data_IF_389801013710
#
_entry.id   IF_389801013710
#
_cell.length_a   1.000
_cell.length_b   1.000
_cell.length_c   1.000
_cell.angle_alpha   90.00
_cell.angle_beta   90.00
_cell.angle_gamma   90.00
#
_symmetry.space_group_name_H-M   'P 1'
#
loop_
_entity.id
_entity.type
_entity.pdbx_description
1 polymer ?
#
# COMPACT_ATOMS: atom_id res chain seq x y z
N UNK A 1 8.49 -22.37 -3.66
CA UNK A 1 8.30 -20.93 -4.66
C UNK A 1 7.78 -19.72 -3.84
N UNK A 2 7.38 -18.58 -3.87
CA UNK A 2 6.82 -18.00 -3.32
C UNK A 2 5.31 -17.46 -4.33
N UNK A 3 4.51 -17.06 -3.48
CA UNK A 3 3.15 -17.15 -4.54
C UNK A 3 2.20 -15.85 -3.45
N UNK A 4 1.80 -14.75 -4.73
CA UNK A 4 0.35 -14.02 -4.14
C UNK A 4 -0.57 -14.29 -4.93
N UNK A 5 -1.74 -14.08 -4.01
CA UNK A 5 -2.58 -14.76 -4.24
C UNK A 5 -3.26 -12.98 -4.10
N UNK A 6 -3.83 -12.49 -5.66
CA UNK A 6 -3.93 -11.30 -6.45
C UNK A 6 -5.32 -10.56 -7.13
N UNK A 7 -5.71 -9.61 -6.60
CA UNK A 7 -6.59 -9.09 -8.13
C UNK A 7 -6.09 -7.79 -8.45
N UNK A 8 -6.09 -7.85 -9.83
CA UNK A 8 -5.50 -6.57 -10.21
C UNK A 8 -5.44 -5.30 -10.00
N UNK A 9 -6.69 -4.72 -9.19
CA UNK A 9 -7.75 -3.86 -9.01
C UNK A 9 -7.13 -3.06 -7.21
N UNK A 10 -6.95 -4.03 -6.90
CA UNK A 10 -6.71 -4.30 -5.39
C UNK A 10 -5.21 -3.22 -4.98
N UNK A 11 -5.75 -2.25 -4.33
CA UNK A 11 -4.47 -1.14 -4.35
C UNK A 11 -3.33 -2.04 -2.89
N UNK A 12 -4.13 -2.98 -2.10
CA UNK A 12 -3.79 -3.91 -1.30
C UNK A 12 -2.24 -4.51 -1.91
N UNK A 13 -2.54 -5.49 -2.57
CA UNK A 13 -2.21 -6.50 -3.62
C UNK A 13 -0.53 -5.67 -4.27
N UNK A 14 -1.50 -4.38 -4.99
CA UNK A 14 -0.32 -3.72 -5.93
C UNK A 14 0.67 -3.52 -4.69
N UNK A 15 0.97 -3.03 -3.47
CA UNK A 15 1.74 -2.58 -2.40
C UNK A 15 2.51 -4.27 -2.69
N UNK A 16 2.04 -5.05 -2.88
CA UNK A 16 3.16 -6.40 -2.89
C UNK A 16 4.00 -6.23 -3.37
N UNK A 17 3.02 -6.26 -4.85
CA UNK A 17 3.92 -6.56 -6.34
C UNK A 17 4.59 -5.53 -7.23
N UNK A 18 4.26 -3.99 -6.57
CA UNK A 18 5.06 -3.10 -6.64
C UNK A 18 6.87 -3.32 -5.86
N UNK A 19 6.21 -3.83 -4.40
CA UNK A 19 7.53 -3.96 -3.69
C UNK A 19 8.85 -4.96 -4.26
N UNK A 20 7.82 -6.06 -4.68
CA UNK A 20 8.51 -7.18 -5.36
C UNK A 20 9.14 -6.97 -6.59
N UNK A 21 8.89 -6.21 -7.71
CA UNK A 21 9.65 -5.55 -8.57
C UNK A 21 10.16 -4.30 -8.42
N UNK A 22 10.59 -3.72 -7.07
CA UNK A 22 11.58 -2.82 -6.85
C UNK A 22 12.71 -3.44 -6.38
N UNK A 23 11.94 -4.64 -5.33
CA UNK A 23 13.49 -5.37 -5.18
C UNK A 23 13.63 -6.49 -5.96
N UNK A 24 13.39 -6.47 -7.58
CA UNK A 24 13.47 -7.73 -7.94
C UNK A 24 13.25 -8.91 -7.47
N UNK A 25 12.40 -9.51 -7.29
CA UNK A 25 11.89 -10.61 -6.14
C UNK A 25 11.19 -11.38 -7.56
N UNK A 26 11.30 -12.27 -7.86
CA UNK A 26 10.43 -13.16 -9.07
C UNK A 26 9.48 -13.94 -8.05
N UNK A 27 7.74 -14.35 -7.98
CA UNK A 27 7.09 -14.88 -7.66
C UNK A 27 6.17 -15.52 -8.49
N UNK A 28 5.17 -16.22 -8.23
CA UNK A 28 4.03 -16.60 -9.22
C UNK A 28 2.38 -15.67 -8.75
N UNK A 29 2.03 -15.43 -9.31
CA UNK A 29 0.65 -14.73 -9.09
C UNK A 29 -0.18 -15.78 -8.95
N UNK A 30 -1.15 -16.16 -8.10
CA UNK A 30 -2.65 -16.59 -7.72
C UNK A 30 -3.31 -15.72 -8.03
N UNK A 31 -4.57 -15.69 -9.52
CA UNK A 31 -5.55 -14.87 -9.27
C UNK A 31 -6.70 -14.98 -8.61
N UNK A 32 -6.85 -14.25 -7.72
CA UNK A 32 -8.13 -14.19 -7.11
C UNK A 32 -9.62 -13.41 -7.87
N UNK A 33 -11.00 -14.17 -8.16
CA UNK A 33 -12.01 -13.15 -8.70
C UNK A 33 -12.35 -12.93 -7.84
N UNK A 34 -11.93 -12.07 -7.30
CA UNK A 34 -12.25 -11.17 -6.22
C UNK A 34 -14.05 -9.99 -6.19
N UNK A 35 -14.04 -9.50 -7.48
CA UNK A 35 -14.79 -9.12 -8.03
C UNK A 35 -14.90 -9.65 -9.46
N UNK A 36 -16.36 -9.71 -9.51
CA UNK A 36 -17.85 -9.91 -9.20
C UNK A 36 -17.97 -11.79 -8.34
N UNK A 37 -16.53 -12.71 -8.58
CA UNK A 37 -17.09 -13.56 -8.38
C UNK A 37 -16.99 -14.42 -6.75
N UNK A 38 -16.25 -13.61 -6.05
CA UNK A 38 -16.71 -13.60 -4.81
C UNK A 38 -15.79 -14.70 -4.13
N UNK A 39 -14.54 -14.80 -4.88
CA UNK A 39 -13.88 -16.30 -4.61
C UNK A 39 -13.06 -15.81 -3.16
N UNK A 40 -13.07 -14.68 -2.38
CA UNK A 40 -12.28 -14.63 -1.27
C UNK A 40 -13.58 -15.34 -0.13
N UNK A 41 -14.02 -15.38 -0.29
CA UNK A 41 -15.03 -16.00 0.59
C UNK A 41 -16.30 -17.20 0.78
N UNK A 42 -15.02 -17.79 -0.40
CA UNK A 42 -15.46 -19.36 -0.20
C UNK A 42 -15.07 -20.07 0.68
N UNK A 43 -15.28 -21.23 1.09
CA UNK A 43 -14.72 -22.15 1.89
C UNK A 43 -13.14 -22.13 1.94
N UNK A 44 -12.72 -22.92 0.59
CA UNK A 44 -11.42 -22.86 0.24
C UNK A 44 -10.67 -21.85 0.18
N UNK A 45 -10.94 -20.61 0.37
CA UNK A 45 -9.82 -19.33 0.13
C UNK A 45 -10.26 -19.36 2.03
N UNK A 46 -10.89 -18.97 2.59
CA UNK A 46 -11.11 -18.94 4.02
C UNK A 46 -10.04 -19.84 5.21
N UNK A 47 -9.73 -20.84 4.26
CA UNK A 47 -8.95 -21.82 5.01
C UNK A 47 -7.63 -21.34 4.64
N UNK A 48 -7.37 -20.47 3.34
CA UNK A 48 -5.80 -19.70 3.43
C UNK A 48 -5.62 -18.43 4.07
N UNK A 49 -7.19 -17.87 4.32
CA UNK A 49 -7.17 -16.32 4.83
C UNK A 49 -8.50 -16.13 5.87
N UNK A 50 -8.73 -17.02 6.32
CA UNK A 50 -9.99 -17.11 7.49
C UNK A 50 -10.45 -15.59 7.72
N UNK A 51 -9.52 -14.10 7.29
CA UNK A 51 -10.72 -12.94 7.13
C UNK A 51 -11.17 -12.97 5.71
N UNK A 52 -11.14 -13.80 4.41
CA UNK A 52 -11.32 -13.77 3.20
C UNK A 52 -11.16 -12.55 2.95
N UNK A 53 -9.34 -11.56 3.08
CA UNK A 53 -8.85 -10.62 1.81
C UNK A 53 -8.30 -11.15 2.02
N UNK A 54 -7.43 -10.20 0.62
CA UNK A 54 -6.31 -10.10 -0.33
C UNK A 54 -5.69 -8.92 -0.16
N UNK A 55 -4.57 -8.94 -0.23
CA UNK A 55 -3.38 -9.62 -0.41
C UNK A 55 -2.71 -11.04 0.63
N UNK A 56 -2.41 -12.41 0.07
CA UNK A 56 -2.09 -13.49 0.60
C UNK A 56 -0.55 -13.92 0.15
N UNK A 57 0.16 -13.70 0.83
CA UNK A 57 1.92 -14.29 0.07
C UNK A 57 2.08 -15.55 0.77
N UNK A 58 2.22 -16.85 -0.35
CA UNK A 58 2.86 -17.55 1.07
C UNK A 58 4.50 -18.00 0.42
N UNK A 59 5.25 -18.42 1.21
CA UNK A 59 6.65 -18.38 1.05
C UNK A 59 7.16 -19.31 1.48
N UNK A 60 7.35 -20.94 1.06
CA UNK A 60 7.92 -21.84 1.42
C UNK A 60 6.65 -22.56 2.45
N UNK A 61 6.87 -22.45 3.81
CA UNK A 61 5.81 -22.93 4.80
C UNK A 61 5.36 -21.78 5.83
N UNK A 62 5.42 -20.46 5.41
CA UNK A 62 5.27 -19.11 5.76
C UNK A 62 3.83 -18.85 5.45
N UNK A 63 2.80 -18.55 5.75
CA UNK A 63 1.73 -17.85 5.29
C UNK A 63 1.39 -16.57 5.58
N UNK A 64 0.91 -15.12 5.18
CA UNK A 64 1.07 -13.68 5.39
C UNK A 64 0.16 -13.60 4.69
N UNK A 65 -1.11 -12.56 5.60
CA UNK A 65 -2.27 -12.17 4.92
C UNK A 65 -2.37 -10.61 5.15
N UNK A 66 -1.79 -10.07 5.60
CA UNK A 66 -1.68 -8.40 5.77
C UNK A 66 -0.46 -7.96 4.81
N UNK A 67 -1.38 -6.74 4.13
CA UNK A 67 -0.11 -6.53 2.74
C UNK A 67 1.11 -5.51 3.50
N UNK A 68 1.02 -4.83 4.89
CA UNK A 68 2.01 -4.32 5.54
C UNK A 68 2.83 -5.20 6.34
N UNK A 69 2.36 -5.84 6.86
CA UNK A 69 3.31 -7.74 7.20
C UNK A 69 3.64 -8.05 6.27
N UNK A 70 3.47 -8.35 4.78
CA UNK A 70 4.22 -9.19 3.91
C UNK A 70 5.14 -7.55 3.57
N UNK A 71 4.93 -6.49 3.30
CA UNK A 71 6.16 -5.99 2.99
C UNK A 71 7.40 -6.07 4.16
N UNK A 72 6.78 -5.98 5.57
CA UNK A 72 8.27 -5.92 6.13
C UNK A 72 8.84 -7.44 6.16
N UNK A 73 7.92 -8.44 6.21
CA UNK A 73 8.41 -9.81 5.70
C UNK A 73 9.73 -10.02 4.73
N UNK A 74 9.13 -9.17 3.53
CA UNK A 74 9.89 -9.24 1.90
C UNK A 74 11.06 -8.39 2.32
N UNK A 75 11.21 -6.96 2.92
CA UNK A 75 12.49 -6.59 3.09
C UNK A 75 13.13 -6.48 4.23
N UNK A 76 12.77 -7.40 5.35
CA UNK A 76 13.77 -8.83 6.36
C UNK A 76 14.59 -9.58 5.66
N UNK A 77 13.46 -10.23 4.52
CA UNK A 77 14.37 -11.24 3.53
C UNK A 77 15.14 -11.18 2.97
N UNK A 78 14.38 -10.26 1.91
CA UNK A 78 15.00 -10.38 0.26
C UNK A 78 15.85 -8.77 0.49
N UNK A 79 16.22 -7.75 1.39
CA UNK A 79 16.47 -6.34 0.73
C UNK A 79 17.63 -6.93 1.66
N UNK A 80 19.02 -7.26 1.27
CA UNK A 80 19.55 -7.48 1.62
C UNK A 80 21.03 -6.09 2.31
N UNK A 81 20.96 -4.91 1.64
CA UNK A 81 21.13 -3.72 2.51
C UNK A 81 20.24 -2.94 3.64
N UNK A 82 19.23 -3.41 3.70
CA UNK A 82 18.05 -3.45 4.51
C UNK A 82 17.94 -1.76 4.75
N UNK A 83 17.62 -1.79 3.35
CA UNK A 83 17.25 -0.05 2.95
C UNK A 83 15.77 0.13 3.18
N UNK A 84 15.10 -0.95 3.10
CA UNK A 84 13.47 -0.73 2.90
C UNK A 84 13.23 -0.76 4.42
N UNK A 85 13.53 -1.33 4.99
CA UNK A 85 13.39 -1.65 6.31
C UNK A 85 14.61 -1.63 7.07
N UNK A 86 15.25 -0.99 7.66
CA UNK A 86 16.73 -0.29 8.53
C UNK A 86 16.15 -0.97 9.80
N UNK A 87 17.45 -1.24 10.61
CA UNK A 87 17.78 -2.06 12.10
C UNK A 87 17.69 -1.24 13.33
N UNK A 88 17.54 0.07 12.63
CA UNK A 88 17.69 1.23 13.85
C UNK A 88 16.46 1.35 14.45
N UNK A 89 16.25 0.77 15.46
CA UNK A 89 15.00 0.82 16.53
C UNK A 89 13.75 2.15 16.44
N UNK A 90 14.84 2.97 16.41
CA UNK A 90 14.03 4.02 15.92
C UNK A 90 13.29 4.72 14.22
N UNK A 91 14.38 4.34 13.43
CA UNK A 91 13.67 4.10 12.22
C UNK A 91 12.41 2.83 12.36
N UNK A 92 12.53 1.87 12.64
CA UNK A 92 11.07 0.78 12.77
C UNK A 92 10.13 1.23 13.34
N UNK A 93 10.63 1.97 14.69
CA UNK A 93 9.03 2.36 15.55
C UNK A 93 8.37 3.36 14.49
N UNK A 94 9.40 4.48 14.04
CA UNK A 94 8.62 5.53 13.22
C UNK A 94 7.78 4.30 11.72
N UNK A 95 8.87 3.67 11.20
CA UNK A 95 8.34 2.75 9.76
C UNK A 95 6.70 1.94 10.70
N UNK A 96 6.85 1.74 11.52
CA UNK A 96 5.56 0.91 12.25
C UNK A 96 4.69 1.36 12.28
N UNK A 97 4.76 2.96 12.84
CA UNK A 97 3.44 3.60 13.20
C UNK A 97 2.98 4.23 11.59
N UNK A 98 3.87 4.16 10.54
CA UNK A 98 3.42 5.20 9.21
C UNK A 98 2.86 3.56 8.55
N UNK A 99 3.38 1.94 8.81
CA UNK A 99 2.35 1.06 8.45
C UNK A 99 0.55 0.87 9.29
N UNK A 100 1.40 1.20 10.24
CA UNK A 100 -0.45 1.45 10.99
C UNK A 100 -1.51 2.51 10.51
N UNK A 101 -0.99 3.68 9.92
CA UNK A 101 -1.73 4.58 9.35
C UNK A 101 -2.22 4.16 8.11
N UNK A 102 -1.32 3.44 7.46
CA UNK A 102 -1.84 2.86 5.91
C UNK A 102 -2.43 1.75 6.43
N UNK A 103 -3.24 1.00 7.38
CA UNK A 103 -3.68 0.23 7.49
C UNK A 103 -5.14 0.96 8.24
N UNK A 104 -5.03 2.20 8.66
CA UNK A 104 -6.00 2.44 9.18
C UNK A 104 -7.08 3.65 8.65
N UNK A 105 -5.83 4.96 8.85
CA UNK A 105 -6.24 6.23 8.46
C UNK A 105 -6.69 6.11 7.02
N UNK A 106 -5.67 5.92 6.34
CA UNK A 106 -5.46 6.13 4.58
C UNK A 106 -6.51 5.08 4.17
N UNK A 107 -6.66 3.51 5.41
CA UNK A 107 -8.06 3.09 4.30
C UNK A 107 -9.42 3.29 4.11
N UNK A 108 -9.41 4.75 4.59
CA UNK A 108 -10.85 5.99 4.27
C UNK A 108 -10.61 5.80 2.90
N UNK A 109 -9.87 6.27 2.32
CA UNK A 109 -9.69 6.39 1.28
C UNK A 109 -9.72 5.14 -0.03
N UNK A 110 -9.34 3.96 0.38
CA UNK A 110 -9.93 2.80 0.04
C UNK A 110 -11.43 2.53 0.14
N UNK A 111 -11.94 3.04 1.16
CA UNK A 111 -13.64 2.63 1.01
C UNK A 111 -14.18 3.49 0.49
N UNK A 112 -13.79 4.89 0.05
CA UNK A 112 -14.49 5.50 -0.90
C UNK A 112 -14.46 5.25 -2.17
N UNK A 113 -13.39 4.75 -2.67
CA UNK A 113 -12.70 4.08 -4.05
C UNK A 113 -13.79 2.89 -3.97
N UNK A 114 -13.51 1.77 -3.10
CA UNK A 114 -14.59 0.77 -3.54
C UNK A 114 -16.33 0.95 -3.12
N UNK A 115 -16.95 1.74 -2.39
CA UNK A 115 -17.93 2.61 -2.94
C UNK A 115 -18.25 2.99 -4.08
N UNK A 116 -17.29 3.70 -4.83
CA UNK A 116 -17.43 4.30 -6.01
C UNK A 116 -17.38 3.14 -7.60
N UNK A 117 -16.58 2.41 -6.79
CA UNK A 117 -16.00 1.32 -8.26
C UNK A 117 -16.84 -0.20 -8.22
N UNK A 118 -17.06 -0.55 -6.81
CA UNK A 118 -18.00 -2.08 -6.24
C UNK A 118 -18.76 -1.60 -5.78
N UNK A 119 -19.94 -0.37 -5.11
CA UNK A 119 -20.92 -0.68 -5.20
C UNK A 119 -20.98 -1.38 -3.33
N UNK A 120 -19.72 -0.71 -2.43
CA UNK A 120 -19.74 -0.77 -1.32
C UNK A 120 -20.68 -0.25 -0.55
N UNK A 121 -21.33 -0.60 0.36
CA UNK A 121 -22.14 0.41 1.23
C UNK A 121 -21.56 0.92 2.31
N UNK A 122 -20.71 2.52 2.31
CA UNK A 122 -20.43 3.47 2.94
C UNK A 122 -20.75 4.46 3.45
N UNK A 123 -20.58 5.07 4.44
CA UNK A 123 -21.31 6.59 4.53
C UNK A 123 -20.09 7.67 3.20
N UNK A 124 -20.05 7.71 2.15
CA UNK A 124 -19.47 7.97 1.20
C UNK A 124 -19.01 9.57 1.89
N UNK A 125 -19.54 9.91 2.38
CA UNK A 125 -19.27 12.13 2.82
C UNK A 125 -18.39 11.67 4.48
N UNK A 126 -18.45 10.66 4.79
CA UNK A 126 -17.95 10.79 6.17
C UNK A 126 -16.60 10.05 5.80
N UNK A 127 -16.13 8.74 5.18
CA UNK A 127 -15.02 8.05 4.42
C UNK A 127 -14.01 8.98 3.84
N UNK A 128 -14.85 10.26 2.74
CA UNK A 128 -13.94 11.28 2.19
C UNK A 128 -13.63 12.13 3.21
N UNK A 129 -14.42 12.77 4.12
CA UNK A 129 -14.00 13.71 5.37
C UNK A 129 -12.53 13.13 5.92
N UNK A 130 -12.52 11.45 6.30
CA UNK A 130 -11.85 11.09 6.99
C UNK A 130 -10.36 10.91 6.42
N UNK A 131 -10.51 10.61 4.73
CA UNK A 131 -9.49 10.52 4.17
C UNK A 131 -8.85 11.72 3.81
N UNK A 132 -9.55 12.69 3.85
CA UNK A 132 -8.93 13.85 3.74
C UNK A 132 -8.35 14.95 4.93
N UNK A 133 -9.05 14.35 6.03
CA UNK A 133 -8.32 14.50 7.59
C UNK A 133 -6.54 13.72 7.39
N UNK A 134 -6.98 12.31 7.14
CA UNK A 134 -5.26 11.68 6.88
C UNK A 134 -4.57 12.26 5.97
N UNK A 135 -5.07 12.30 4.88
CA UNK A 135 -3.81 13.25 3.71
C UNK A 135 -3.50 14.84 4.76
N UNK A 136 -4.16 15.33 4.92
CA UNK A 136 -3.24 16.79 5.78
C UNK A 136 -2.43 16.42 6.43
N UNK A 137 -2.43 15.33 7.77
CA UNK A 137 -1.31 14.45 8.30
C UNK A 137 -0.76 14.12 7.79
N UNK A 138 -0.35 13.66 6.59
CA UNK A 138 0.67 13.04 5.61
C UNK A 138 1.17 13.98 4.61
N UNK A 139 0.37 14.94 4.22
CA UNK A 139 1.05 15.97 3.39
C UNK A 139 1.91 17.22 4.33
N UNK A 140 1.31 17.84 5.61
CA UNK A 140 1.76 18.26 6.61
C UNK A 140 3.75 17.55 7.07
N UNK A 141 3.23 16.44 7.33
CA UNK A 141 4.22 15.46 7.73
C UNK A 141 5.48 15.56 6.65
N UNK A 142 4.99 15.54 5.49
CA UNK A 142 6.07 15.48 3.97
C UNK A 142 6.38 17.26 3.77
N UNK A 143 5.86 18.15 4.29
CA UNK A 143 6.39 19.28 4.37
C UNK A 143 7.50 19.45 4.84
N UNK A 144 7.26 19.28 6.45
CA UNK A 144 7.79 19.22 7.67
C UNK A 144 9.61 18.54 7.10
N UNK A 145 9.23 17.39 6.45
CA UNK A 145 10.43 16.81 5.75
C UNK A 145 10.87 17.25 4.86
N UNK A 146 10.70 17.77 3.71
CA UNK A 146 11.36 18.85 2.84
C UNK A 146 11.92 19.86 3.13
N UNK A 147 11.36 20.52 3.94
CA UNK A 147 11.82 21.95 4.58
C UNK A 147 13.29 21.05 5.81
N UNK A 148 13.62 20.21 6.33
CA UNK A 148 14.68 19.90 6.28
C UNK A 148 15.26 19.02 5.19
N UNK A 149 15.42 18.84 3.92
CA UNK A 149 16.17 18.28 2.77
C UNK A 149 15.78 16.78 2.84
N UNK A 150 14.85 16.31 3.27
CA UNK A 150 14.12 14.93 3.21
C UNK A 150 12.86 14.64 2.59
N UNK A 151 12.54 13.80 1.64
CA UNK A 151 11.97 13.31 0.49
C UNK A 151 11.33 11.90 0.81
N UNK A 152 11.48 11.65 1.69
CA UNK A 152 10.37 10.09 2.33
C UNK A 152 9.98 10.23 3.53
N UNK A 153 9.23 9.29 3.90
CA UNK A 153 7.72 9.18 5.04
C UNK A 153 8.91 9.28 6.01
N UNK A 154 9.78 8.31 5.76
CA UNK A 154 10.86 7.68 6.99
C UNK A 154 12.00 8.02 6.54
N UNK A 155 13.26 8.05 7.23
CA UNK A 155 14.61 7.95 6.89
C UNK A 155 15.27 8.90 5.63
N UNK A 156 16.37 8.81 4.89
CA UNK A 156 16.81 8.65 4.04
C UNK A 156 16.48 9.06 2.81
N UNK A 157 16.14 7.74 3.01
CA UNK A 157 15.70 6.76 1.58
C UNK A 157 14.06 6.43 1.94
N UNK A 158 13.48 6.18 0.77
CA UNK A 158 12.28 5.29 0.75
C UNK A 158 12.65 3.69 1.75
N UNK A 159 11.09 3.97 1.90
CA UNK A 159 11.16 2.73 3.20
C UNK A 159 9.92 1.62 2.60
N UNK A 160 9.21 0.74 3.36
CA UNK A 160 8.15 0.42 3.25
C UNK A 160 6.63 0.80 3.66
N UNK A 161 7.40 2.00 4.61
CA UNK A 161 6.71 2.44 4.87
C UNK A 161 5.85 3.79 3.58
N UNK A 162 6.55 4.14 2.66
CA UNK A 162 6.32 5.03 1.18
C UNK A 162 5.32 3.94 0.89
N UNK A 163 5.57 2.96 0.48
CA UNK A 163 5.04 1.57 -0.41
C UNK A 163 3.50 1.03 0.07
N UNK A 164 3.57 1.52 1.62
CA UNK A 164 2.44 1.10 1.90
C UNK A 164 1.52 2.06 1.94
N UNK A 165 1.91 3.70 1.97
CA UNK A 165 0.93 4.44 2.42
C UNK A 165 0.42 5.10 1.03
N UNK A 166 1.39 5.01 -0.34
CA UNK A 166 1.58 5.33 -1.56
C UNK A 166 0.12 4.91 -2.63
N UNK A 167 -0.37 3.51 -2.62
CA UNK A 167 -1.38 3.38 -3.20
C UNK A 167 -2.73 3.85 -3.34
N UNK A 168 -3.13 3.72 -1.67
CA UNK A 168 -4.84 4.27 -1.37
C UNK A 168 -4.79 5.91 -1.34
N UNK A 169 -3.50 6.38 -1.48
CA UNK A 169 -3.06 7.84 -2.01
C UNK A 169 -3.23 8.03 -3.59
N UNK A 170 -2.48 7.74 -3.91
CA UNK A 170 -2.40 7.76 -5.68
C UNK A 170 -3.30 7.45 -6.35
N UNK A 171 -4.68 6.23 -5.21
CA UNK A 171 -5.87 6.02 -6.19
C UNK A 171 -7.11 6.82 -5.67
N UNK A 172 -6.82 7.79 -4.79
CA UNK A 172 -7.73 8.86 -4.32
C UNK A 172 -8.64 9.42 -4.80
N UNK A 173 -8.64 9.72 -6.48
CA UNK A 173 -9.33 10.13 -7.40
C UNK A 173 -10.43 8.95 -7.73
N UNK A 174 -10.19 8.04 -7.76
CA UNK A 174 -10.79 6.97 -7.95
C UNK A 174 -12.27 6.50 -7.08
N UNK A 175 -11.81 7.54 -5.80
CA UNK A 175 -13.41 7.46 -4.57
C UNK A 175 -13.78 9.37 -5.05
N UNK A 176 -13.12 9.85 -5.88
CA UNK A 176 -13.76 11.36 -5.62
C UNK A 176 -13.12 11.92 -4.88
N UNK A 177 -11.51 11.76 -4.34
CA UNK A 177 -10.91 13.07 -3.58
C UNK A 177 -9.65 13.13 -4.36
N UNK A 178 -9.65 14.78 -4.25
CA UNK A 178 -8.84 15.40 -5.07
C UNK A 178 -7.61 15.18 -4.06
N UNK A 179 -6.48 15.51 -5.09
CA UNK A 179 -5.37 15.63 -4.37
C UNK A 179 -4.61 17.01 -4.78
N UNK A 180 -5.39 18.34 -4.98
CA UNK A 180 -5.62 19.78 -5.73
C UNK A 180 -4.63 20.30 -4.52
N UNK A 181 -4.74 20.37 -3.05
CA UNK A 181 -4.44 21.04 -1.86
C UNK A 181 -3.23 20.39 -1.27
N UNK A 182 -2.99 18.96 -1.80
CA UNK A 182 -1.67 18.14 -1.46
C UNK A 182 -0.25 18.31 -2.09
N UNK A 183 -0.07 19.29 -1.75
CA UNK A 183 1.81 19.88 -2.32
C UNK A 183 2.39 18.66 -2.49
N UNK A 184 2.89 18.62 -0.51
CA UNK A 184 3.71 17.83 -1.20
C UNK A 184 3.38 16.53 -0.95
N UNK A 185 2.68 15.87 -0.91
CA UNK A 185 1.99 14.33 -1.21
C UNK A 185 1.84 14.65 -3.14
N UNK A 186 1.49 15.08 -3.81
CA UNK A 186 1.85 15.04 -5.08
C UNK A 186 3.06 15.29 -5.71
N UNK A 187 3.95 15.41 -5.16
CA UNK A 187 5.89 15.89 -5.17
C UNK A 187 6.17 14.27 -4.52
N UNK A 188 5.65 14.23 -3.98
CA UNK A 188 6.12 12.41 -2.94
C UNK A 188 5.71 11.32 -4.46
N UNK A 189 4.04 11.54 -4.29
CA UNK A 189 3.69 10.44 -5.69
C UNK A 189 4.83 10.63 -6.59
N UNK A 190 5.29 11.61 -7.17
CA UNK A 190 6.05 11.76 -8.76
C UNK A 190 7.55 11.01 -8.33
N UNK A 191 7.87 11.45 -6.96
CA UNK A 191 9.31 10.46 -6.60
C UNK A 191 8.96 9.07 -6.50
N UNK A 192 7.90 8.78 -5.57
CA UNK A 192 7.65 6.81 -6.16
C UNK A 192 7.71 6.61 -6.71
N UNK A 193 6.99 6.83 -8.06
CA UNK A 193 6.92 6.95 -9.48
C UNK A 193 8.24 6.81 -10.07
N UNK A 194 9.36 7.04 -9.72
CA UNK A 194 10.70 7.23 -9.93
C UNK A 194 11.68 6.61 -9.61
N UNK A 195 11.10 5.75 -8.55
CA UNK A 195 11.82 4.61 -8.46
C UNK A 195 12.54 3.65 -9.35
N UNK A 196 13.67 3.19 -9.00
CA UNK A 196 13.76 1.72 -10.04
C UNK A 196 13.08 0.48 -9.58
N UNK A 197 12.19 -0.23 -10.37
CA UNK A 197 11.02 -1.57 -10.52
C UNK A 197 9.99 -0.45 -10.36
N UNK A 198 9.47 0.58 -10.27
CA UNK A 198 8.72 1.09 -10.30
C UNK A 198 7.23 0.21 -11.41
N UNK A 199 6.17 0.02 -11.02
CA UNK A 199 5.28 -0.63 -11.67
C UNK A 199 3.69 0.07 -11.93
N UNK A 200 3.16 -0.17 -13.16
CA UNK A 200 1.49 0.27 -13.22
C UNK A 200 0.90 -0.41 -12.37
N UNK A 201 -0.42 0.50 -12.40
CA UNK A 201 -1.59 -0.81 -12.63
C UNK A 201 -2.79 0.40 -12.65
N UNK A 202 -3.91 -0.57 -12.87
CA UNK A 202 -5.33 0.30 -13.22
C UNK A 202 -5.77 1.35 -12.18
N UNK A 203 -5.72 2.98 -12.98
CA UNK A 203 -5.84 4.12 -11.65
C UNK A 203 -4.33 4.96 -11.83
N UNK A 204 -3.53 4.05 -11.52
CA UNK A 204 -1.73 4.50 -11.31
C UNK A 204 -1.06 4.37 -12.82
N UNK A 205 -0.61 5.45 -13.22
CA UNK A 205 0.31 5.95 -14.50
C UNK A 205 1.81 6.21 -14.40
N UNK A 206 2.37 5.72 -15.04
CA UNK A 206 3.85 5.95 -15.30
C UNK A 206 4.06 7.69 -15.14
N UNK A 207 5.09 8.21 -14.89
CA UNK A 207 5.28 9.91 -15.07
C UNK A 207 5.38 10.14 -16.82
#
# INVERSE_FOLDING_TARGET
>A
MMRLYDYILSGSCYKVRLFLSMIGKDYETVPVDYYPGGEHKTPEFLEINPLGQIPVLTDEELTLRDAQAILVYLAGKYDADRTWYPEAPRLQGEIAMWLSFAGGEIMNSSAARLHDMLFYDFDLDKVRAAAHAAFRVLDDHLTDREILGRHWIVGENPTVADIACFPYVALSGDGGISLDDYHAIRRWISRVKRIPGFIVMPGIHAN
#
